data_IF_030728113575
#
_entry.id   IF_030728113575
#
_cell.length_a   1.000
_cell.length_b   1.000
_cell.length_c   1.000
_cell.angle_alpha   90.00
_cell.angle_beta   90.00
_cell.angle_gamma   90.00
#
_symmetry.space_group_name_H-M   'P 1'
#
loop_
_entity.id
_entity.type
_entity.pdbx_description
1 polymer ?
#
# COMPACT_ATOMS: atom_id res chain seq x y z
N UNK A 1 -13.53 59.10 5.99
CA UNK A 1 -14.09 59.31 4.49
C UNK A 1 -13.60 59.52 3.44
N UNK A 2 -12.33 59.31 2.87
CA UNK A 2 -11.58 59.94 1.49
C UNK A 2 -12.31 60.09 0.61
N UNK A 3 -12.54 61.36 0.45
CA UNK A 3 -13.31 61.72 -1.07
C UNK A 3 -12.69 61.34 -2.30
N UNK A 4 -13.00 60.21 -3.41
CA UNK A 4 -12.27 59.96 -4.59
C UNK A 4 -12.39 61.42 -5.24
N UNK A 5 -11.09 62.02 -5.67
CA UNK A 5 -11.10 63.11 -6.45
C UNK A 5 -11.37 62.69 -8.25
N UNK A 6 -12.43 63.17 -8.55
CA UNK A 6 -13.52 63.14 -10.09
C UNK A 6 -12.61 62.45 -11.32
N UNK A 7 -11.26 62.87 -11.09
CA UNK A 7 -10.33 62.06 -12.02
C UNK A 7 -9.26 61.38 -11.46
N UNK A 8 -10.00 60.11 -10.30
CA UNK A 8 -9.01 59.48 -10.28
C UNK A 8 -9.23 58.18 -11.52
N UNK A 9 -7.80 57.55 -11.83
CA UNK A 9 -7.09 56.65 -12.68
C UNK A 9 -8.05 55.32 -12.02
N UNK A 10 -8.33 54.45 -13.33
CA UNK A 10 -9.05 53.05 -13.38
C UNK A 10 -8.09 52.17 -12.17
N UNK A 11 -6.86 52.21 -12.39
CA UNK A 11 -5.89 51.41 -11.12
C UNK A 11 -6.15 52.59 -9.69
N UNK A 12 -6.40 53.97 -9.50
CA UNK A 12 -6.76 54.19 -8.17
C UNK A 12 -8.35 53.75 -7.28
N UNK A 13 -9.44 53.82 -8.70
CA UNK A 13 -10.62 52.97 -8.29
C UNK A 13 -10.47 51.79 -7.91
N UNK A 14 -9.79 50.92 -8.33
CA UNK A 14 -9.50 49.46 -7.74
C UNK A 14 -9.16 49.38 -6.92
N UNK A 15 -7.74 50.11 -6.42
CA UNK A 15 -7.26 49.93 -5.09
C UNK A 15 -8.17 50.22 -4.42
N UNK A 16 -8.59 51.10 -4.36
CA UNK A 16 -9.60 52.19 -3.10
C UNK A 16 -10.49 50.89 -3.06
N UNK A 17 -11.37 50.25 -4.26
CA UNK A 17 -12.42 49.20 -3.95
C UNK A 17 -11.42 47.54 -3.31
N UNK A 18 -10.39 47.59 -3.66
CA UNK A 18 -9.48 46.43 -2.68
C UNK A 18 -9.40 46.75 -1.27
N UNK A 19 -8.78 47.60 -1.14
CA UNK A 19 -8.91 48.04 0.67
C UNK A 19 -9.87 48.25 1.31
N UNK A 20 -11.15 48.90 0.55
CA UNK A 20 -11.67 49.24 1.49
C UNK A 20 -13.18 48.41 1.90
N UNK A 21 -13.75 47.86 0.65
CA UNK A 21 -14.96 47.21 0.43
C UNK A 21 -14.30 45.50 0.41
N UNK A 22 -13.39 44.62 -0.82
CA UNK A 22 -13.18 43.51 -0.69
C UNK A 22 -12.31 43.28 0.53
N UNK A 23 -11.36 43.90 1.02
CA UNK A 23 -10.79 43.54 2.02
C UNK A 23 -11.64 43.50 3.20
N UNK A 24 -12.85 44.46 3.52
CA UNK A 24 -13.36 44.48 5.04
C UNK A 24 -14.18 43.34 4.64
N UNK A 25 -14.97 43.13 3.79
CA UNK A 25 -16.31 42.58 3.72
C UNK A 25 -15.81 40.64 2.99
N UNK A 26 -14.91 40.54 2.21
CA UNK A 26 -15.10 39.63 1.04
C UNK A 26 -13.91 38.73 1.86
N UNK A 27 -12.79 39.23 2.41
CA UNK A 27 -11.89 38.80 3.13
C UNK A 27 -11.73 36.74 3.40
N UNK A 28 -12.78 37.21 4.38
CA UNK A 28 -12.94 35.71 5.25
C UNK A 28 -13.32 34.78 3.79
N UNK A 29 -14.53 35.22 3.14
CA UNK A 29 -14.66 34.59 1.72
C UNK A 29 -13.38 34.13 0.66
N UNK A 30 -12.50 34.66 0.40
CA UNK A 30 -11.81 34.54 -0.70
C UNK A 30 -10.49 33.47 0.27
N UNK A 31 -10.53 33.82 1.59
CA UNK A 31 -9.82 32.80 1.77
C UNK A 31 -10.48 31.76 1.96
N UNK A 32 -11.33 31.30 2.32
CA UNK A 32 -12.31 29.97 2.53
C UNK A 32 -12.24 29.46 1.10
N UNK A 33 -12.35 29.97 0.20
CA UNK A 33 -12.70 29.93 -1.18
C UNK A 33 -11.19 29.20 -1.64
N UNK A 34 -10.01 30.23 -1.49
CA UNK A 34 -9.15 29.75 -1.73
C UNK A 34 -8.88 27.97 -0.67
N UNK A 35 -8.81 28.14 0.35
CA UNK A 35 -8.46 26.79 1.27
C UNK A 35 -9.30 26.10 0.66
N UNK A 36 -10.66 25.78 0.14
CA UNK A 36 -11.17 24.70 -0.41
C UNK A 36 -10.83 24.52 -1.71
N UNK A 37 -10.05 25.34 -2.47
CA UNK A 37 -9.63 25.15 -3.86
C UNK A 37 -8.70 24.64 -3.76
N UNK A 38 -7.32 24.81 -2.82
CA UNK A 38 -6.32 23.83 -2.48
C UNK A 38 -6.81 22.88 -1.75
N UNK A 39 -7.69 22.21 -0.97
CA UNK A 39 -8.18 20.80 -0.84
C UNK A 39 -8.86 20.20 -1.54
N UNK A 40 -9.44 20.81 -2.65
CA UNK A 40 -9.85 19.95 -3.91
C UNK A 40 -8.84 19.44 -4.66
N UNK A 41 -7.88 20.47 -5.05
CA UNK A 41 -6.67 20.13 -6.15
C UNK A 41 -5.96 18.96 -5.54
N UNK A 42 -5.52 19.33 -4.12
CA UNK A 42 -4.93 17.96 -3.26
C UNK A 42 -5.31 16.75 -3.29
N UNK A 43 -6.88 17.07 -3.16
CA UNK A 43 -7.65 15.43 -3.41
C UNK A 43 -7.41 15.06 -4.79
N UNK A 44 -7.65 15.92 -5.90
CA UNK A 44 -7.52 15.19 -6.94
C UNK A 44 -6.18 14.66 -7.84
N UNK A 45 -5.19 15.55 -7.00
CA UNK A 45 -3.88 14.82 -7.29
C UNK A 45 -3.23 13.72 -6.70
N UNK A 46 -4.24 13.66 -4.99
CA UNK A 46 -3.69 12.57 -4.72
C UNK A 46 -4.23 11.06 -5.24
N UNK A 47 -5.56 11.77 -5.50
CA UNK A 47 -6.74 10.45 -6.47
C UNK A 47 -5.93 10.37 -7.90
N UNK A 48 -5.29 10.65 -8.45
CA UNK A 48 -4.89 10.65 -10.09
C UNK A 48 -3.22 10.37 -9.70
N UNK A 49 -2.52 10.38 -8.83
CA UNK A 49 -1.33 10.31 -8.64
C UNK A 49 -1.22 8.52 -7.96
N UNK A 50 -2.20 7.83 -7.05
CA UNK A 50 -2.30 6.84 -6.75
C UNK A 50 -1.21 5.99 -7.26
N UNK A 51 -0.05 5.33 -6.66
CA UNK A 51 0.45 4.05 -7.55
C UNK A 51 -0.39 2.96 -7.21
N UNK A 52 -0.95 2.12 -8.07
CA UNK A 52 -1.66 0.98 -8.02
C UNK A 52 -0.64 -0.26 -7.79
N UNK A 53 0.09 -1.00 -6.55
CA UNK A 53 0.78 -2.06 -6.84
C UNK A 53 -0.22 -2.97 -7.20
N UNK A 54 0.76 -3.84 -8.07
CA UNK A 54 0.48 -5.15 -8.45
C UNK A 54 0.57 -5.92 -7.44
N UNK A 55 1.50 -6.13 -6.80
CA UNK A 55 2.30 -6.96 -5.43
C UNK A 55 2.91 -6.07 -4.64
N UNK A 56 2.29 -6.44 -3.47
CA UNK A 56 3.19 -5.68 -2.29
C UNK A 56 3.73 -7.14 -1.74
N UNK A 57 5.16 -6.74 -1.48
CA UNK A 57 5.98 -8.34 -1.12
C UNK A 57 6.50 -7.82 0.39
N UNK A 58 6.17 -8.46 1.08
CA UNK A 58 7.19 -8.70 2.41
C UNK A 58 8.62 -9.01 2.46
N UNK A 59 9.56 -8.20 2.60
CA UNK A 59 11.20 -8.25 2.76
C UNK A 59 11.28 -8.19 4.01
N UNK A 60 11.45 -9.69 4.61
CA UNK A 60 11.67 -9.71 5.80
C UNK A 60 13.12 -10.18 5.95
N UNK A 61 14.05 -9.64 6.84
CA UNK A 61 15.54 -9.63 6.97
C UNK A 61 16.44 -9.31 8.30
N UNK A 62 17.45 -10.45 8.62
CA UNK A 62 18.12 -9.97 10.03
C UNK A 62 18.98 -9.06 9.58
N UNK A 63 18.87 -7.75 10.30
CA UNK A 63 20.08 -6.96 10.55
C UNK A 63 19.22 -5.33 9.45
N UNK A 64 20.58 -4.97 8.69
CA UNK A 64 20.41 -3.33 7.82
C UNK A 64 19.80 -4.08 6.71
N UNK A 65 18.76 -3.47 6.17
CA UNK A 65 18.44 -3.66 4.69
C UNK A 65 19.62 -3.38 3.65
N UNK A 66 20.12 -3.93 2.85
CA UNK A 66 21.16 -3.63 1.93
C UNK A 66 20.11 -3.01 0.64
N UNK A 67 20.35 -1.55 0.25
CA UNK A 67 19.62 -1.12 -0.89
C UNK A 67 19.62 -1.41 -1.60
N UNK A 68 20.78 -2.07 -2.43
CA UNK A 68 21.83 -2.54 -3.36
C UNK A 68 20.78 -4.15 -3.49
N UNK A 69 20.64 -4.46 -2.59
CA UNK A 69 19.79 -5.97 -2.75
C UNK A 69 18.90 -5.93 -2.87
N UNK A 70 17.84 -5.05 -2.13
CA UNK A 70 16.20 -4.10 -2.14
C UNK A 70 15.59 -4.30 -3.84
N UNK A 71 16.68 -3.35 -4.00
CA UNK A 71 16.45 -2.64 -5.90
C UNK A 71 16.94 -3.89 -6.66
N UNK A 72 17.62 -4.94 -6.65
CA UNK A 72 18.15 -6.11 -7.36
C UNK A 72 16.74 -7.12 -7.01
N UNK A 73 16.56 -7.09 -5.54
CA UNK A 73 14.65 -8.02 -5.89
C UNK A 73 13.64 -7.40 -6.07
N UNK A 74 13.52 -6.23 -6.23
CA UNK A 74 12.62 -5.34 -6.98
C UNK A 74 12.61 -5.52 -8.17
N UNK A 75 13.69 -5.55 -8.81
CA UNK A 75 14.48 -5.60 -10.32
C UNK A 75 13.95 -7.24 -10.95
N UNK A 76 14.32 -8.36 -10.66
CA UNK A 76 13.82 -9.71 -10.27
C UNK A 76 12.55 -9.96 -10.57
N UNK A 77 11.85 -9.56 -9.81
CA UNK A 77 10.22 -10.02 -9.02
C UNK A 77 9.50 -9.28 -10.49
N UNK A 78 9.80 -7.51 -10.56
CA UNK A 78 9.52 -7.00 -11.47
C UNK A 78 9.64 -7.54 -12.93
N UNK A 79 10.59 -8.12 -13.19
CA UNK A 79 10.91 -8.71 -14.92
C UNK A 79 9.73 -10.19 -14.61
N UNK A 80 9.64 -10.94 -13.90
CA UNK A 80 8.67 -12.12 -13.83
C UNK A 80 7.08 -12.08 -13.39
N UNK A 81 7.19 -10.98 -12.74
CA UNK A 81 5.39 -10.13 -12.28
C UNK A 81 4.43 -10.16 -13.45
N UNK A 82 3.16 -10.36 -12.68
CA UNK A 82 2.05 -10.04 -13.59
C UNK A 82 1.70 -8.63 -13.49
N UNK A 83 0.93 -7.85 -14.66
CA UNK A 83 0.18 -6.71 -14.41
C UNK A 83 -1.60 -6.76 -14.27
N UNK A 84 -1.51 -7.00 -12.66
CA UNK A 84 -2.86 -7.15 -12.00
C UNK A 84 -3.79 -6.20 -11.65
N UNK A 85 -3.04 -4.77 -12.08
CA UNK A 85 -3.68 -3.38 -11.46
C UNK A 85 -4.17 -3.07 -12.87
N UNK A 86 -3.77 -3.89 -14.37
CA UNK A 86 -3.90 -3.31 -15.66
C UNK A 86 -3.18 -1.93 -16.11
N UNK A 87 -2.19 -1.35 -15.38
CA UNK A 87 -1.55 -0.26 -15.52
C UNK A 87 -0.23 -0.54 -17.01
N UNK A 88 -0.37 -1.49 -17.59
CA UNK A 88 0.94 -1.95 -18.54
C UNK A 88 2.19 -1.55 -17.94
N UNK A 89 2.49 -1.63 -16.64
CA UNK A 89 3.65 -1.94 -15.79
C UNK A 89 3.16 -3.07 -15.15
N UNK A 90 4.36 -3.72 -14.46
CA UNK A 90 4.77 -4.49 -13.16
C UNK A 90 4.86 -3.53 -12.11
N UNK A 91 3.99 -3.51 -11.18
CA UNK A 91 4.41 -2.24 -9.89
C UNK A 91 5.04 -3.30 -8.61
N UNK A 92 5.84 -3.55 -7.91
CA UNK A 92 5.84 -4.28 -7.28
C UNK A 92 6.14 -3.18 -5.65
N UNK A 93 5.99 -3.46 -4.59
CA UNK A 93 6.31 -2.56 -3.23
C UNK A 93 6.84 -3.83 -2.71
N UNK A 94 8.15 -3.34 -2.39
CA UNK A 94 8.99 -3.84 -1.07
C UNK A 94 8.35 -3.21 0.12
N UNK A 95 8.22 -3.99 0.66
CA UNK A 95 7.69 -3.33 2.46
C UNK A 95 8.76 -4.17 3.20
N UNK A 96 9.65 -2.98 3.83
CA UNK A 96 10.58 -3.60 5.06
C UNK A 96 10.37 -4.22 6.49
N UNK A 97 10.04 -5.33 6.44
CA UNK A 97 10.37 -5.80 7.83
C UNK A 97 11.48 -6.23 8.66
N UNK A 98 12.27 -5.60 9.71
CA UNK A 98 13.57 -5.76 10.27
C UNK A 98 13.36 -6.55 11.14
N UNK A 99 13.72 -7.93 10.84
CA UNK A 99 13.30 -9.12 11.91
C UNK A 99 14.70 -8.93 12.84
N UNK A 100 13.66 -9.07 14.33
CA UNK A 100 14.50 -9.25 15.23
C UNK A 100 14.85 -10.73 15.94
N UNK A 101 16.39 -11.03 16.75
CA UNK A 101 16.34 -12.60 17.07
C UNK A 101 15.63 -12.20 18.69
N UNK A 102 14.63 -11.30 18.87
CA UNK A 102 13.40 -11.08 19.85
C UNK A 102 12.20 -11.93 19.53
N UNK A 103 12.19 -13.13 20.29
CA UNK A 103 10.87 -13.89 19.81
C UNK A 103 9.42 -13.77 20.27
N UNK A 104 9.15 -12.53 21.04
CA UNK A 104 8.50 -11.62 21.29
C UNK A 104 8.06 -11.01 19.55
N UNK A 105 8.55 -10.80 19.27
CA UNK A 105 8.27 -9.49 18.01
C UNK A 105 7.25 -10.62 17.07
N UNK A 106 6.45 -9.75 16.52
CA UNK A 106 4.77 -10.55 16.31
C UNK A 106 4.69 -10.33 14.78
N UNK A 107 5.78 -9.21 14.47
CA UNK A 107 5.81 -8.51 13.34
C UNK A 107 5.08 -9.83 11.89
N UNK A 108 6.16 -10.61 11.72
CA UNK A 108 6.44 -11.53 10.64
C UNK A 108 5.21 -12.70 11.12
N UNK A 109 4.77 -12.79 12.19
CA UNK A 109 3.71 -14.07 12.50
C UNK A 109 2.62 -13.49 12.29
N UNK A 110 2.17 -11.93 12.20
CA UNK A 110 1.11 -11.47 11.91
C UNK A 110 1.12 -11.36 10.39
N UNK A 111 1.83 -11.07 9.77
CA UNK A 111 1.88 -10.97 7.74
C UNK A 111 1.62 -12.57 7.68
N UNK A 112 1.80 -13.72 8.04
CA UNK A 112 1.83 -14.94 7.63
C UNK A 112 0.32 -15.29 8.17
N UNK A 113 -0.40 -14.62 8.99
CA UNK A 113 -1.73 -14.93 8.88
C UNK A 113 -2.54 -14.07 8.44
N UNK A 114 -2.20 -13.00 7.84
CA UNK A 114 -2.98 -12.03 6.86
C UNK A 114 -2.84 -13.17 5.29
N UNK A 115 -3.93 -12.58 5.04
CA UNK A 115 -4.13 -14.15 3.59
C UNK A 115 -4.07 -12.94 2.65
N UNK A 116 -3.67 -11.97 2.42
CA UNK A 116 -3.45 -11.44 1.08
C UNK A 116 -1.47 -11.18 1.00
N UNK A 117 -1.22 -11.78 2.12
CA UNK A 117 0.69 -11.96 1.88
C UNK A 117 1.09 -13.14 1.65
N UNK A 118 1.16 -13.20 0.38
CA UNK A 118 1.57 -15.08 -0.45
C UNK A 118 2.80 -15.11 -0.44
N UNK A 119 3.46 -14.06 -1.23
CA UNK A 119 4.80 -13.89 -1.42
C UNK A 119 5.57 -13.23 -0.65
N UNK A 120 6.79 -13.79 -0.29
CA UNK A 120 7.60 -12.86 0.61
C UNK A 120 9.31 -13.20 0.04
N UNK A 121 10.45 -11.96 0.36
CA UNK A 121 11.16 -12.04 0.49
C UNK A 121 12.19 -12.69 1.54
N UNK A 122 13.02 -13.39 1.79
CA UNK A 122 13.84 -13.84 3.23
C UNK A 122 15.31 -13.82 3.16
N UNK A 123 15.92 -13.59 4.35
CA UNK A 123 16.94 -13.92 4.61
C UNK A 123 17.50 -15.45 4.49
N UNK A 124 18.38 -16.27 4.09
CA UNK A 124 18.20 -17.78 4.43
C UNK A 124 18.02 -18.15 6.32
N UNK A 125 18.85 -17.68 6.76
CA UNK A 125 18.12 -17.68 8.19
C UNK A 125 16.62 -17.91 8.31
N UNK A 126 16.04 -17.01 8.45
CA UNK A 126 15.03 -16.39 8.73
C UNK A 126 13.90 -17.47 7.62
N UNK A 127 14.31 -17.96 6.47
CA UNK A 127 13.50 -18.71 5.87
C UNK A 127 13.70 -20.39 6.48
N UNK A 128 14.52 -20.41 6.94
CA UNK A 128 15.11 -21.70 7.61
C UNK A 128 14.56 -21.77 8.65
N UNK A 129 14.58 -21.05 9.59
CA UNK A 129 13.62 -21.13 11.10
C UNK A 129 11.89 -21.35 10.78
N UNK A 130 11.34 -20.44 9.91
CA UNK A 130 10.09 -20.32 9.54
C UNK A 130 9.40 -21.47 8.32
N UNK A 131 10.69 -21.70 7.92
CA UNK A 131 10.24 -22.96 6.99
C UNK A 131 10.02 -24.94 8.22
N UNK A 132 11.25 -24.57 9.20
CA UNK A 132 10.84 -25.76 9.92
C UNK A 132 9.80 -25.46 11.43
N UNK A 133 9.27 -24.60 10.86
CA UNK A 133 7.76 -24.31 11.53
C UNK A 133 6.81 -24.87 10.76
N UNK A 134 6.85 -25.23 9.64
CA UNK A 134 5.97 -25.20 8.32
C UNK A 134 4.74 -24.16 7.97
N UNK A 135 5.81 -23.07 7.98
CA UNK A 135 4.70 -21.40 7.26
C UNK A 135 5.40 -21.50 6.02
N UNK A 136 6.34 -22.18 4.90
CA UNK A 136 6.89 -21.89 4.03
C UNK A 136 6.95 -23.02 2.98
N UNK A 137 6.32 -22.98 2.02
CA UNK A 137 6.92 -24.00 1.11
C UNK A 137 7.56 -24.33 0.13
N UNK A 138 7.57 -24.44 -1.04
CA UNK A 138 8.69 -23.99 -2.06
C UNK A 138 9.51 -22.60 -2.12
N UNK A 139 10.71 -22.27 -1.72
CA UNK A 139 11.83 -21.00 -2.41
C UNK A 139 12.48 -21.20 -3.37
N UNK A 140 12.69 -20.14 -3.50
CA UNK A 140 13.56 -19.78 -5.19
C UNK A 140 14.22 -18.68 -4.39
N UNK A 141 16.02 -19.20 -4.61
CA UNK A 141 17.19 -17.80 -4.51
C UNK A 141 16.76 -17.01 -5.61
N UNK A 142 16.84 -15.76 -4.86
CA UNK A 142 16.84 -14.18 -5.64
C UNK A 142 17.74 -13.43 -5.86
N UNK A 143 18.86 -13.32 -4.69
CA UNK A 143 20.18 -12.51 -4.79
C UNK A 143 21.09 -13.44 -4.15
N UNK A 144 21.91 -13.20 -3.74
CA UNK A 144 23.21 -13.62 -2.86
C UNK A 144 22.33 -13.33 -1.35
N UNK A 145 22.11 -14.43 -0.71
CA UNK A 145 21.86 -14.72 0.45
C UNK A 145 20.34 -14.55 0.37
N UNK A 146 19.63 -14.21 -0.46
CA UNK A 146 17.57 -13.69 -0.43
C UNK A 146 17.13 -14.92 -1.28
N UNK A 147 15.84 -14.86 -0.72
CA UNK A 147 15.25 -15.92 -1.33
C UNK A 147 13.59 -15.71 -1.41
N UNK A 148 12.56 -15.82 -2.36
CA UNK A 148 11.81 -15.69 -2.68
C UNK A 148 10.91 -17.00 -2.18
N UNK A 149 9.69 -16.71 -1.19
CA UNK A 149 9.16 -17.98 -0.91
C UNK A 149 7.65 -17.46 -0.98
N UNK A 150 6.40 -19.02 -0.79
CA UNK A 150 5.28 -18.83 -0.62
C UNK A 150 5.04 -18.97 0.56
N UNK A 151 3.82 -18.04 1.08
CA UNK A 151 2.91 -18.71 2.30
C UNK A 151 1.88 -19.50 1.99
N UNK A 152 2.21 -20.99 1.79
CA UNK A 152 0.49 -21.57 1.63
C UNK A 152 0.04 -21.45 2.89
N UNK A 153 -0.32 -20.77 4.09
CA UNK A 153 -1.05 -21.53 5.20
C UNK A 153 -1.97 -21.51 4.36
N UNK A 154 -3.22 -21.92 5.11
CA UNK A 154 -4.64 -22.09 4.99
C UNK A 154 -5.13 -20.71 5.73
N UNK A 155 -6.42 -20.04 5.02
CA UNK A 155 -7.26 -19.21 5.62
C UNK A 155 -7.93 -19.61 6.43
N UNK A 156 -8.28 -18.95 7.67
CA UNK A 156 -8.92 -19.05 8.93
C UNK A 156 -9.95 -18.31 8.36
N UNK A 157 -11.14 -19.32 8.49
CA UNK A 157 -12.09 -18.13 7.93
C UNK A 157 -13.21 -17.57 9.49
N UNK A 158 -13.37 -16.91 9.27
CA UNK A 158 -13.94 -15.87 10.64
C UNK A 158 -15.63 -16.54 10.93
N UNK A 159 -15.84 -16.54 11.68
CA UNK A 159 -16.96 -16.62 12.94
C UNK A 159 -17.67 -15.87 13.13
N UNK A 160 -19.02 -16.19 12.58
CA UNK A 160 -20.16 -15.12 13.39
C UNK A 160 -20.18 -14.46 15.04
N UNK A 161 -19.10 -15.05 15.72
CA UNK A 161 -19.21 -14.99 16.98
C UNK A 161 -18.40 -13.95 17.23
N UNK A 162 -17.47 -13.56 16.40
CA UNK A 162 -16.14 -11.89 16.31
C UNK A 162 -17.20 -10.73 15.63
N UNK A 163 -18.30 -11.38 15.13
CA UNK A 163 -18.98 -10.33 14.23
C UNK A 163 -20.77 -10.04 14.81
N UNK A 164 -21.33 -10.86 15.86
CA UNK A 164 -22.75 -10.67 15.59
C UNK A 164 -22.93 -9.48 15.96
N UNK A 165 -22.23 -8.70 17.15
CA UNK A 165 -22.17 -7.47 17.35
C UNK A 165 -22.08 -6.51 16.56
N UNK A 166 -21.72 -6.46 15.37
CA UNK A 166 -22.18 -5.75 14.27
C UNK A 166 -23.21 -6.07 13.52
N UNK A 167 -24.38 -6.67 14.10
CA UNK A 167 -24.87 -7.29 13.42
C UNK A 167 -25.23 -8.32 11.68
N UNK A 168 -23.84 -9.17 11.75
CA UNK A 168 -23.87 -9.98 10.30
C UNK A 168 -24.38 -11.02 11.05
N UNK A 169 -25.28 -11.85 9.53
CA UNK A 169 -25.73 -13.09 9.71
C UNK A 169 -24.28 -14.41 9.38
N UNK A 170 -25.30 -15.04 9.46
CA UNK A 170 -23.85 -16.48 9.00
C UNK A 170 -24.10 -16.53 7.49
N UNK A 171 -25.22 -16.27 7.01
CA UNK A 171 -25.08 -16.48 5.32
C UNK A 171 -23.82 -15.33 4.94
N UNK A 172 -23.74 -13.61 5.57
CA UNK A 172 -22.77 -13.24 5.23
C UNK A 172 -21.30 -13.66 5.74
N UNK A 173 -21.43 -14.38 6.33
CA UNK A 173 -20.30 -14.64 7.07
C UNK A 173 -19.56 -15.99 5.94
N UNK A 174 -20.25 -16.55 5.67
CA UNK A 174 -20.04 -18.12 4.42
C UNK A 174 -20.12 -17.44 3.55
N UNK A 175 -20.41 -16.43 2.83
CA UNK A 175 -19.71 -15.95 1.67
C UNK A 175 -18.68 -14.69 1.82
N UNK A 176 -18.86 -14.40 2.38
CA UNK A 176 -17.44 -13.50 3.10
C UNK A 176 -16.08 -14.54 2.90
N UNK A 177 -16.57 -15.90 3.71
CA UNK A 177 -15.02 -17.35 3.86
C UNK A 177 -15.10 -17.40 2.68
N UNK A 178 -16.11 -17.76 1.96
CA UNK A 178 -15.90 -18.26 0.32
C UNK A 178 -15.55 -17.69 -0.69
N UNK A 179 -15.44 -16.23 -0.75
CA UNK A 179 -14.89 -15.62 -1.18
C UNK A 179 -13.05 -14.96 -0.69
N UNK A 180 -12.72 -15.28 0.09
CA UNK A 180 -11.79 -14.85 0.80
C UNK A 180 -10.70 -16.25 0.55
N UNK A 181 -11.32 -17.55 0.70
CA UNK A 181 -10.62 -19.24 0.24
C UNK A 181 -11.03 -19.05 -1.58
N UNK A 182 -11.50 -18.32 -2.19
CA UNK A 182 -10.95 -17.90 -3.76
C UNK A 182 -10.11 -17.39 -4.14
N UNK A 183 -10.15 -16.01 -3.33
CA UNK A 183 -8.95 -15.07 -4.47
C UNK A 183 -7.70 -15.19 -2.76
N UNK A 184 -7.25 -16.02 -1.87
CA UNK A 184 -6.34 -16.84 -1.41
C UNK A 184 -5.67 -17.78 -2.70
N UNK A 185 -6.61 -18.72 -2.98
CA UNK A 185 -5.99 -19.89 -3.86
C UNK A 185 -5.70 -19.19 -5.41
N UNK A 186 -6.13 -18.13 -5.76
CA UNK A 186 -5.98 -17.51 -6.54
C UNK A 186 -4.22 -16.62 -6.72
N UNK A 187 -4.23 -16.37 -5.22
CA UNK A 187 -3.09 -15.46 -5.19
C UNK A 187 -1.89 -16.54 -5.13
N UNK A 188 -1.82 -17.61 -4.49
CA UNK A 188 -1.27 -18.36 -4.20
C UNK A 188 -1.14 -19.15 -5.59
N UNK A 189 -1.68 -20.05 -6.80
CA UNK A 189 -1.31 -20.02 -7.66
C UNK A 189 -0.52 -18.97 -8.89
N UNK A 190 -0.96 -17.44 -8.37
CA UNK A 190 0.01 -16.36 -9.53
C UNK A 190 1.19 -16.19 -8.39
N UNK A 191 1.50 -16.43 -7.57
CA UNK A 191 2.59 -16.50 -6.50
C UNK A 191 4.00 -17.62 -6.85
N UNK A 192 2.72 -18.76 -7.06
CA UNK A 192 3.78 -19.66 -7.56
C UNK A 192 3.87 -19.63 -8.94
N UNK A 193 3.46 -18.94 -9.83
CA UNK A 193 3.72 -18.44 -11.49
C UNK A 193 4.81 -17.87 -11.36
N UNK A 194 4.69 -17.06 -10.37
CA UNK A 194 6.37 -16.17 -10.06
C UNK A 194 7.25 -17.20 -9.89
N UNK A 195 7.30 -17.65 -8.73
CA UNK A 195 8.49 -18.33 -8.09
C UNK A 195 9.16 -19.63 -9.77
N UNK A 196 8.24 -20.20 -10.31
CA UNK A 196 8.34 -20.95 -11.36
C UNK A 196 8.97 -20.02 -12.29
N UNK A 197 8.84 -19.15 -12.53
CA UNK A 197 9.59 -18.32 -13.50
C UNK A 197 10.82 -17.83 -12.89
N UNK A 198 11.19 -16.73 -11.67
CA UNK A 198 12.25 -17.18 -11.11
C UNK A 198 13.31 -18.41 -11.00
N UNK A 199 12.74 -19.46 -10.96
CA UNK A 199 14.00 -20.55 -11.48
C UNK A 199 14.06 -20.89 -12.43
N UNK A 200 13.21 -20.28 -13.72
CA UNK A 200 14.36 -20.65 -15.29
C UNK A 200 15.03 -19.56 -15.46
#
# INVERSE_FOLDING_TARGET
>A
MHEQSPNASRWEKWSHWLENVFWYHYKWYFFVGIFAAVLLISSVIGFVTQVKWDWTVPYVHLGAADKASAAAVKKALTAVGTDVSGTGKVQIRLEEYPETKDPGRKDLLGLLRESDNILFVLDGETLALYQSLGWFGDAVPLAEGLWAATNDAPVKPITLEGFREYGYTQDQIDEYNAYALQEHAQLVEEAAGILKELKN
#
